data_IF_761854108977
#
_entry.id   IF_761854108977
#
_cell.length_a   1.000
_cell.length_b   1.000
_cell.length_c   1.000
_cell.angle_alpha   90.00
_cell.angle_beta   90.00
_cell.angle_gamma   90.00
#
_symmetry.space_group_name_H-M   'P 1'
#
loop_
_entity.id
_entity.type
_entity.pdbx_description
1 polymer ?
#
# COMPACT_ATOMS: atom_id res chain seq x y z
N UNK A 1 10.39 -66.59 -15.34
CA UNK A 1 11.09 -66.10 -15.09
C UNK A 1 11.66 -65.00 -15.77
N UNK A 2 10.03 -63.73 -16.34
CA UNK A 2 11.08 -62.53 -16.85
C UNK A 2 9.67 -61.92 -17.15
N UNK A 3 8.46 -61.66 -16.24
CA UNK A 3 7.29 -60.75 -16.27
C UNK A 3 7.36 -59.75 -15.01
N UNK A 4 8.01 -59.64 -14.21
CA UNK A 4 7.84 -58.93 -13.00
C UNK A 4 9.05 -57.96 -13.04
N UNK A 5 9.47 -57.50 -14.42
CA UNK A 5 10.64 -55.84 -14.70
C UNK A 5 9.79 -55.17 -15.47
N UNK A 6 8.62 -54.81 -15.13
CA UNK A 6 8.07 -53.60 -16.00
C UNK A 6 6.74 -53.27 -15.12
N UNK A 7 6.65 -52.92 -14.10
CA UNK A 7 6.05 -51.95 -13.54
C UNK A 7 6.61 -50.96 -12.82
N UNK A 8 8.13 -51.07 -12.66
CA UNK A 8 8.80 -49.81 -12.01
C UNK A 8 8.87 -48.74 -12.75
N UNK A 9 8.69 -48.64 -14.12
CA UNK A 9 9.20 -47.39 -15.12
C UNK A 9 8.42 -46.48 -15.14
N UNK A 10 6.76 -46.54 -14.54
CA UNK A 10 5.62 -45.99 -14.28
C UNK A 10 6.00 -44.50 -13.28
N UNK A 11 6.81 -45.15 -12.36
CA UNK A 11 6.48 -43.92 -11.18
C UNK A 11 7.45 -42.71 -11.34
N UNK A 12 7.98 -42.48 -12.19
CA UNK A 12 9.68 -41.39 -12.80
C UNK A 12 8.72 -40.35 -13.66
N UNK A 13 7.49 -40.01 -13.21
CA UNK A 13 7.01 -38.95 -14.11
C UNK A 13 6.68 -37.97 -13.59
N UNK A 14 7.00 -37.82 -12.18
CA UNK A 14 6.23 -36.92 -10.99
C UNK A 14 7.10 -35.77 -11.00
N UNK A 15 8.26 -35.52 -10.71
CA UNK A 15 9.55 -34.54 -10.23
C UNK A 15 10.59 -34.00 -11.07
N UNK A 16 9.75 -33.53 -12.61
CA UNK A 16 10.13 -32.28 -13.52
C UNK A 16 9.97 -31.24 -12.47
N UNK A 17 10.70 -30.05 -11.99
CA UNK A 17 10.55 -28.87 -11.39
C UNK A 17 9.61 -28.00 -12.07
N UNK A 18 8.15 -28.30 -12.12
CA UNK A 18 7.19 -27.37 -12.31
C UNK A 18 7.41 -26.64 -11.69
N UNK A 19 6.57 -25.31 -11.88
CA UNK A 19 6.59 -24.21 -11.88
C UNK A 19 6.47 -24.22 -10.03
N UNK A 20 6.65 -23.21 -9.53
CA UNK A 20 6.66 -23.03 -8.08
C UNK A 20 5.57 -23.01 -7.60
N UNK A 21 4.29 -22.89 -8.21
CA UNK A 21 2.78 -23.08 -7.98
C UNK A 21 1.78 -23.54 -9.07
N UNK A 22 0.77 -24.37 -9.26
CA UNK A 22 0.02 -24.61 -10.60
C UNK A 22 -0.34 -23.24 -11.21
N UNK A 23 -0.04 -23.37 -11.96
CA UNK A 23 -0.58 -22.24 -12.87
C UNK A 23 -2.07 -22.46 -13.19
N UNK A 24 -2.64 -22.69 -12.90
CA UNK A 24 -4.39 -23.06 -12.61
C UNK A 24 -5.06 -22.67 -10.89
N UNK A 25 -4.23 -22.50 -10.65
CA UNK A 25 -4.21 -21.66 -8.99
C UNK A 25 -3.96 -20.50 -9.23
N UNK A 26 -2.43 -20.28 -9.27
CA UNK A 26 -2.10 -18.98 -9.44
C UNK A 26 -3.23 -17.75 -10.39
N UNK A 27 -3.79 -18.49 -11.40
CA UNK A 27 -3.73 -17.44 -12.30
C UNK A 27 -5.47 -16.82 -11.64
N UNK A 28 -6.12 -17.28 -11.68
CA UNK A 28 -7.36 -17.11 -10.83
C UNK A 28 -7.32 -16.31 -9.62
N UNK A 29 -6.54 -16.61 -9.08
CA UNK A 29 -6.24 -16.30 -7.36
C UNK A 29 -5.92 -14.27 -8.06
N UNK A 30 -4.95 -14.29 -9.18
CA UNK A 30 -4.26 -13.07 -9.54
C UNK A 30 -5.54 -12.05 -9.98
N UNK A 31 -6.29 -12.88 -11.17
CA UNK A 31 -7.24 -12.31 -11.84
C UNK A 31 -8.16 -11.82 -10.58
N UNK A 32 -8.88 -12.47 -9.36
CA UNK A 32 -9.53 -11.85 -8.57
C UNK A 32 -8.70 -10.79 -7.55
N UNK A 33 -7.31 -10.71 -7.77
CA UNK A 33 -6.57 -9.76 -7.20
C UNK A 33 -6.30 -8.40 -7.50
N UNK A 34 -6.34 -8.56 -8.69
CA UNK A 34 -6.30 -7.06 -10.00
C UNK A 34 -7.93 -6.71 -9.75
N UNK A 35 -8.73 -7.78 -10.13
CA UNK A 35 -9.87 -7.01 -9.75
C UNK A 35 -10.22 -6.30 -8.54
N UNK A 36 -9.67 -6.54 -7.32
CA UNK A 36 -10.30 -6.19 -6.17
C UNK A 36 -8.90 -4.81 -6.48
N UNK A 37 -8.19 -5.08 -6.72
CA UNK A 37 -7.54 -3.83 -6.59
C UNK A 37 -7.83 -2.50 -7.88
N UNK A 38 -8.63 -2.98 -8.84
CA UNK A 38 -8.68 -2.18 -9.47
C UNK A 38 -9.96 -1.31 -9.22
N UNK A 39 -10.88 -2.54 -8.59
CA UNK A 39 -12.01 -1.62 -7.89
C UNK A 39 -11.62 -0.68 -6.73
N UNK A 40 -10.58 -1.10 -6.17
CA UNK A 40 -10.34 -0.21 -4.54
C UNK A 40 -9.29 1.16 -5.75
N UNK A 41 -8.77 0.97 -6.71
CA UNK A 41 -8.37 1.94 -7.34
C UNK A 41 -9.34 3.47 -7.67
N UNK A 42 -10.69 2.76 -8.41
CA UNK A 42 -12.03 3.30 -8.96
C UNK A 42 -12.17 3.91 -7.62
N UNK A 43 -12.61 3.28 -6.74
CA UNK A 43 -13.21 3.84 -5.20
C UNK A 43 -12.23 5.29 -4.73
N UNK A 44 -11.21 4.81 -4.98
CA UNK A 44 -10.12 6.00 -4.48
C UNK A 44 -9.85 6.88 -5.07
N UNK A 45 -10.66 7.06 -6.50
CA UNK A 45 -10.41 8.20 -7.63
C UNK A 45 -11.71 9.18 -7.46
N UNK A 46 -12.85 8.18 -6.37
CA UNK A 46 -13.87 9.67 -6.31
C UNK A 46 -13.67 10.16 -5.01
N UNK A 47 -12.61 10.41 -4.12
CA UNK A 47 -13.24 10.18 -2.61
C UNK A 47 -12.35 12.35 -2.78
N UNK A 48 -13.08 12.46 -2.27
CA UNK A 48 -12.78 14.09 -2.12
C UNK A 48 -11.15 14.40 -2.03
N UNK A 49 -10.24 14.77 -2.26
CA UNK A 49 -8.75 14.87 -1.66
C UNK A 49 -8.18 15.71 -2.79
N UNK A 50 -7.17 16.53 -2.32
CA UNK A 50 -6.63 17.39 -2.85
C UNK A 50 -5.56 16.66 -4.03
N UNK A 51 -5.65 17.31 -4.89
CA UNK A 51 -5.02 16.81 -6.00
C UNK A 51 -3.91 16.05 -6.50
N UNK A 52 -2.76 16.41 -5.26
CA UNK A 52 -1.57 16.33 -5.44
C UNK A 52 -1.75 14.09 -4.64
N UNK A 53 -2.62 14.49 -3.35
CA UNK A 53 -2.33 13.07 -2.77
C UNK A 53 -3.15 11.84 -3.63
N UNK A 54 -3.90 12.76 -4.63
CA UNK A 54 -4.37 12.11 -5.55
C UNK A 54 -3.93 11.52 -6.38
N UNK A 55 -2.73 11.80 -6.86
CA UNK A 55 -2.16 11.49 -8.08
C UNK A 55 -0.99 10.62 -7.41
N UNK A 56 -0.28 10.75 -6.35
CA UNK A 56 0.66 10.06 -5.59
C UNK A 56 0.21 8.49 -5.24
N UNK A 57 -1.68 8.28 -4.87
CA UNK A 57 -2.38 7.13 -4.78
C UNK A 57 -2.92 6.60 -6.06
N UNK A 58 -3.29 6.80 -7.13
CA UNK A 58 -2.98 7.03 -8.43
C UNK A 58 -1.90 6.23 -9.34
N UNK A 59 -0.78 6.81 -8.95
CA UNK A 59 0.26 5.94 -9.23
C UNK A 59 0.55 4.56 -8.62
N UNK A 60 0.75 4.63 -7.37
CA UNK A 60 0.74 3.71 -6.14
C UNK A 60 -0.23 2.37 -6.78
N UNK A 61 -1.55 2.58 -6.76
CA UNK A 61 -2.18 1.48 -7.21
C UNK A 61 -1.73 1.13 -9.05
N UNK A 62 -1.78 1.86 -10.02
CA UNK A 62 -1.17 1.86 -11.29
C UNK A 62 0.24 0.56 -11.08
N UNK A 63 0.89 0.99 -10.32
CA UNK A 63 1.93 0.00 -9.99
C UNK A 63 1.48 -1.48 -9.62
N UNK A 64 0.69 -1.49 -8.46
CA UNK A 64 0.30 -2.81 -8.18
C UNK A 64 -0.52 -3.44 -9.50
N UNK A 65 -0.94 -2.79 -9.93
CA UNK A 65 -1.98 -3.17 -11.00
C UNK A 65 -1.04 -3.95 -12.27
N UNK A 66 0.25 -3.34 -12.10
CA UNK A 66 1.38 -4.30 -12.86
C UNK A 66 2.00 -4.95 -12.26
N UNK A 67 2.28 -4.79 -10.77
CA UNK A 67 2.80 -5.78 -10.42
C UNK A 67 2.43 -7.41 -10.25
N UNK A 68 0.82 -6.99 -10.13
CA UNK A 68 0.07 -8.81 -10.06
C UNK A 68 0.21 -9.57 -11.20
N UNK A 69 0.18 -9.15 -12.48
CA UNK A 69 0.04 -10.21 -13.38
C UNK A 69 1.90 -10.56 -13.73
N UNK A 70 3.35 -9.41 -12.86
CA UNK A 70 4.55 -10.35 -13.65
C UNK A 70 4.33 -11.00 -12.33
N UNK A 71 3.94 -10.94 -11.33
CA UNK A 71 4.31 -12.39 -10.07
C UNK A 71 3.17 -13.16 -10.08
N UNK A 72 2.28 -13.33 -10.78
CA UNK A 72 1.62 -14.36 -11.32
C UNK A 72 1.88 -15.46 -12.42
N UNK A 73 3.09 -14.67 -13.39
CA UNK A 73 3.76 -15.13 -14.27
C UNK A 73 4.85 -15.92 -13.37
N UNK A 74 5.75 -14.89 -13.18
CA UNK A 74 7.07 -15.58 -11.82
C UNK A 74 6.27 -16.69 -11.41
N UNK A 75 5.17 -17.26 -10.61
CA UNK A 75 5.21 -18.10 -9.87
C UNK A 75 4.66 -18.96 -10.85
N UNK A 76 3.31 -19.35 -11.43
CA UNK A 76 2.98 -19.72 -12.61
C UNK A 76 3.55 -20.27 -13.64
N UNK A 77 4.28 -19.26 -14.76
CA UNK A 77 4.60 -19.73 -15.58
C UNK A 77 5.96 -20.08 -15.49
N UNK A 78 6.73 -18.90 -14.97
CA UNK A 78 8.27 -19.25 -15.54
C UNK A 78 8.96 -20.83 -14.31
N UNK A 79 9.82 -21.23 -15.09
CA UNK A 79 10.19 -22.01 -15.27
C UNK A 79 12.08 -21.90 -14.85
N UNK A 80 12.34 -22.45 -13.00
CA UNK A 80 13.26 -22.28 -12.96
C UNK A 80 14.69 -22.79 -13.60
N UNK A 81 14.37 -23.88 -14.48
CA UNK A 81 15.48 -24.44 -15.52
C UNK A 81 15.56 -23.69 -16.76
N UNK A 82 14.91 -22.20 -16.60
CA UNK A 82 15.42 -21.01 -17.27
C UNK A 82 16.04 -20.05 -16.44
N UNK A 83 16.97 -20.59 -16.52
CA UNK A 83 17.88 -19.47 -15.61
C UNK A 83 17.90 -17.83 -15.67
N UNK A 84 17.78 -17.42 -16.85
CA UNK A 84 18.08 -16.09 -17.78
C UNK A 84 16.41 -15.76 -17.37
N UNK A 85 15.53 -16.36 -17.69
CA UNK A 85 13.77 -16.04 -17.67
C UNK A 85 13.33 -15.87 -16.33
N UNK A 86 14.31 -16.51 -15.46
CA UNK A 86 13.92 -16.48 -13.75
C UNK A 86 14.23 -15.72 -13.31
N UNK A 87 15.51 -15.44 -13.75
CA UNK A 87 16.71 -14.06 -13.10
C UNK A 87 15.61 -12.53 -12.94
N UNK A 88 15.16 -12.45 -14.64
CA UNK A 88 14.29 -11.17 -15.09
C UNK A 88 13.19 -11.49 -14.57
N UNK A 89 12.48 -11.82 -14.47
CA UNK A 89 11.10 -12.00 -13.99
C UNK A 89 11.06 -11.78 -12.04
N UNK A 90 11.82 -12.34 -11.45
CA UNK A 90 12.39 -12.20 -10.14
C UNK A 90 13.09 -10.68 -9.95
N UNK A 91 13.74 -10.17 -10.65
CA UNK A 91 14.36 -8.73 -10.89
C UNK A 91 13.36 -7.88 -11.36
N UNK A 92 12.90 -7.72 -12.09
CA UNK A 92 11.27 -7.28 -12.32
C UNK A 92 10.64 -6.88 -11.71
N UNK A 93 9.83 -8.05 -10.84
CA UNK A 93 8.79 -8.43 -9.93
C UNK A 93 9.23 -7.82 -8.53
N UNK A 94 10.30 -7.69 -7.96
CA UNK A 94 11.38 -6.78 -6.53
C UNK A 94 11.66 -5.26 -7.00
N UNK A 95 12.12 -5.05 -8.21
CA UNK A 95 11.88 -3.65 -8.90
C UNK A 95 10.55 -3.09 -8.69
N UNK A 96 9.71 -3.47 -9.22
CA UNK A 96 8.12 -3.11 -8.87
C UNK A 96 7.94 -3.54 -7.61
N UNK A 97 7.54 -4.43 -7.03
CA UNK A 97 7.76 -4.22 -5.28
C UNK A 97 8.29 -3.52 -4.60
N UNK A 98 9.55 -3.01 -5.08
CA UNK A 98 10.78 -1.86 -4.33
C UNK A 98 9.84 -0.65 -4.36
N UNK A 99 9.26 -0.26 -6.17
CA UNK A 99 8.67 0.71 -6.33
C UNK A 99 7.49 1.08 -5.74
N UNK A 100 6.71 0.00 -5.64
CA UNK A 100 5.47 0.28 -4.35
C UNK A 100 5.66 0.68 -3.03
N UNK A 101 6.71 -0.13 -2.43
CA UNK A 101 6.99 0.47 -1.39
C UNK A 101 7.75 1.58 -1.06
N UNK A 102 8.19 2.76 -2.16
CA UNK A 102 9.05 3.57 -2.03
C UNK A 102 7.69 5.02 -2.15
N UNK A 103 6.41 4.27 -2.92
CA UNK A 103 5.36 5.25 -2.98
C UNK A 103 4.58 5.53 -2.18
N UNK A 104 4.66 3.82 -1.40
CA UNK A 104 3.69 3.87 0.04
C UNK A 104 4.63 4.89 0.97
N UNK A 105 5.95 4.65 1.12
CA UNK A 105 6.63 4.90 2.17
C UNK A 105 6.68 6.81 1.46
N UNK A 106 6.68 6.93 0.36
CA UNK A 106 6.38 8.70 0.19
C UNK A 106 4.83 9.14 0.91
N UNK A 107 3.43 8.70 0.47
CA UNK A 107 2.64 8.82 1.24
C UNK A 107 2.11 9.25 1.98
N UNK A 108 2.97 8.33 3.26
CA UNK A 108 3.16 8.19 5.18
C UNK A 108 4.08 9.26 5.45
N UNK A 109 4.94 9.43 4.71
CA UNK A 109 5.38 10.46 5.08
C UNK A 109 5.44 12.13 4.63
N UNK A 110 4.90 12.14 4.11
CA UNK A 110 3.82 13.40 3.55
C UNK A 110 2.55 13.48 4.45
N UNK A 111 1.58 12.36 4.43
CA UNK A 111 0.81 12.42 5.36
C UNK A 111 0.79 12.84 6.90
N UNK A 112 2.24 12.26 7.11
CA UNK A 112 3.11 12.67 8.50
C UNK A 112 2.81 14.62 8.54
N UNK A 113 4.08 14.50 7.59
CA UNK A 113 4.23 15.80 7.62
C UNK A 113 3.17 16.74 7.45
N UNK A 114 2.05 16.43 7.05
CA UNK A 114 0.93 17.67 6.71
C UNK A 114 0.16 17.40 8.37
N UNK A 115 -0.04 16.65 8.86
CA UNK A 115 -0.41 16.29 10.23
C UNK A 115 0.26 16.68 11.05
N UNK A 116 1.55 17.23 11.21
CA UNK A 116 2.29 17.33 12.00
C UNK A 116 2.13 19.15 12.21
N UNK A 117 2.48 19.87 10.76
CA UNK A 117 2.03 21.14 10.32
C UNK A 117 0.76 21.46 10.96
N UNK A 118 -0.03 20.90 10.66
CA UNK A 118 -1.71 21.08 11.23
C UNK A 118 -1.71 21.03 12.80
N UNK A 119 -0.77 19.95 13.25
CA UNK A 119 -1.05 19.96 14.71
C UNK A 119 0.10 21.17 15.70
N UNK A 120 0.73 22.16 15.05
CA UNK A 120 1.60 23.03 15.25
C UNK A 120 0.66 24.06 15.38
N UNK A 121 0.31 24.73 14.01
CA UNK A 121 -0.99 25.54 13.64
C UNK A 121 -2.29 25.54 14.90
N UNK A 122 -2.69 24.43 15.41
CA UNK A 122 -3.59 24.18 16.28
C UNK A 122 -3.35 24.60 17.86
N UNK A 123 -2.38 24.55 17.91
CA UNK A 123 -1.38 24.98 19.36
C UNK A 123 -1.03 26.26 19.71
N UNK A 124 -1.37 27.01 18.36
CA UNK A 124 -0.86 28.31 18.35
C UNK A 124 -2.30 28.72 18.38
N UNK A 125 -3.29 28.68 17.59
CA UNK A 125 -5.16 28.76 18.01
C UNK A 125 -5.39 28.92 19.32
N UNK A 126 -4.77 27.58 20.00
CA UNK A 126 -5.19 27.06 20.92
C UNK A 126 -4.41 28.04 22.06
N UNK A 127 -3.72 28.14 21.88
CA UNK A 127 -2.76 29.54 22.80
C UNK A 127 -3.12 30.76 23.06
N UNK A 128 -3.40 31.62 21.74
CA UNK A 128 -3.83 32.61 21.50
C UNK A 128 -5.15 32.55 22.16
N UNK A 129 -6.31 31.53 21.99
CA UNK A 129 -7.79 31.43 22.26
C UNK A 129 -7.52 31.55 23.97
N UNK A 130 -6.84 30.63 24.74
CA UNK A 130 -6.36 30.96 26.40
C UNK A 130 -6.28 32.04 26.26
N UNK A 131 -5.06 33.04 25.44
CA UNK A 131 -5.12 34.69 26.49
C UNK A 131 -6.12 35.50 25.97
N UNK A 132 -6.86 35.41 25.38
CA UNK A 132 -7.99 35.88 25.36
C UNK A 132 -9.14 36.10 26.37
N UNK A 133 -9.53 34.52 26.82
CA UNK A 133 -10.05 34.15 27.61
C UNK A 133 -9.78 34.64 28.63
N UNK A 134 -8.67 34.53 28.85
CA UNK A 134 -7.65 35.66 31.00
C UNK A 134 -8.17 36.80 30.87
N UNK A 135 -7.78 37.87 29.32
CA UNK A 135 -7.80 38.86 29.16
C UNK A 135 -9.43 39.33 29.66
N UNK A 136 -10.27 38.51 29.23
CA UNK A 136 -11.97 38.73 29.82
C UNK A 136 -11.87 38.58 31.18
N UNK A 137 -11.70 37.22 31.71
CA UNK A 137 -11.98 37.28 33.00
C UNK A 137 -10.94 38.22 33.75
N UNK A 138 -10.02 39.24 33.44
CA UNK A 138 -9.43 39.85 34.31
C UNK A 138 -10.25 41.51 33.75
N UNK A 139 -10.98 41.32 32.91
CA UNK A 139 -11.64 42.38 33.00
C UNK A 139 -12.57 42.67 33.44
N UNK A 140 -13.36 41.55 33.57
CA UNK A 140 -14.54 41.90 34.09
C UNK A 140 -14.51 41.52 35.96
N UNK A 141 -13.57 40.96 36.43
CA UNK A 141 -12.98 41.00 37.45
C UNK A 141 -12.86 42.71 38.35
N UNK A 142 -11.85 43.33 37.30
CA UNK A 142 -11.62 44.80 37.74
C UNK A 142 -13.42 45.30 37.15
N UNK A 143 -13.73 45.10 36.57
CA UNK A 143 -15.57 46.53 36.30
C UNK A 143 -16.06 45.41 37.63
N UNK A 144 -16.47 44.24 38.39
CA UNK A 144 -17.07 43.81 39.41
C UNK A 144 -16.28 44.85 40.81
N UNK A 145 -15.30 44.49 40.73
CA UNK A 145 -14.01 45.26 41.95
C UNK A 145 -15.02 46.83 41.88
N UNK A 146 -14.54 47.47 41.00
CA UNK A 146 -14.99 48.81 40.83
C UNK A 146 -16.50 49.34 41.02
N UNK A 147 -17.41 48.66 40.49
CA UNK A 147 -18.76 48.58 41.44
C UNK A 147 -19.14 48.18 42.88
N UNK A 148 -18.20 47.80 43.63
CA UNK A 148 -18.39 47.27 44.78
C UNK A 148 -18.12 48.66 45.47
N UNK A 149 -17.53 49.55 44.76
CA UNK A 149 -16.71 50.54 45.60
C UNK A 149 -17.86 51.87 45.73
N UNK A 150 -18.41 51.92 44.57
CA UNK A 150 -19.66 53.01 44.25
C UNK A 150 -20.69 52.63 45.40
#
# INVERSE_FOLDING_TARGET
>A
MMMLATISANVQTASEPTSVAPAWAVLPLAFVTLIVVAVHWVALGQADMPRWRKSIRTANGLVMMLTIPVLAYGFGVVSPQNQRHFILTWVLATGLMSLVMLLALADVLHSWYVLWRARRVMMRRAAKARQLLLKQVVEEGHEASNASVS
#
